data_IF_798368261969
#
_entry.id   IF_798368261969
#
_cell.length_a   1.000
_cell.length_b   1.000
_cell.length_c   1.000
_cell.angle_alpha   90.00
_cell.angle_beta   90.00
_cell.angle_gamma   90.00
#
_symmetry.space_group_name_H-M   'P 1'
#
loop_
_entity.id
_entity.type
_entity.pdbx_description
1 polymer ?
#
# COMPACT_ATOMS: atom_id res chain seq x y z
N UNK A 1 -8.66 19.00 19.61
CA UNK A 1 -6.99 18.05 19.35
C UNK A 1 -6.79 17.00 19.36
N UNK A 2 -7.55 16.20 20.53
CA UNK A 2 -7.19 14.54 20.55
C UNK A 2 -8.22 13.66 19.74
N UNK A 3 -9.47 14.12 19.58
CA UNK A 3 -10.34 13.49 18.38
C UNK A 3 -10.09 13.48 17.25
N UNK A 4 -9.43 14.48 16.80
CA UNK A 4 -8.60 14.11 15.33
C UNK A 4 -6.97 13.63 15.28
N UNK A 5 -6.67 13.19 16.23
CA UNK A 5 -5.52 12.57 16.29
C UNK A 5 -5.81 11.08 16.63
N UNK A 6 -6.66 10.59 17.20
CA UNK A 6 -6.88 9.08 17.22
C UNK A 6 -7.45 8.90 15.80
N UNK A 7 -8.74 9.92 15.21
CA UNK A 7 -9.05 9.73 13.71
C UNK A 7 -7.63 9.70 12.86
N UNK A 8 -6.80 10.07 13.05
CA UNK A 8 -5.42 10.07 12.12
C UNK A 8 -5.01 8.71 12.20
N UNK A 9 -4.97 8.37 13.94
CA UNK A 9 -4.16 6.75 14.20
C UNK A 9 -4.91 5.90 13.63
N UNK A 10 -6.31 5.75 14.09
CA UNK A 10 -7.17 4.75 13.09
C UNK A 10 -6.67 4.88 11.80
N UNK A 11 -7.21 5.87 11.30
CA UNK A 11 -6.24 5.92 9.46
C UNK A 11 -5.46 5.22 9.35
N UNK A 12 -4.47 5.51 10.00
CA UNK A 12 -2.78 5.19 9.20
C UNK A 12 -3.02 3.30 9.62
N UNK A 13 -3.26 3.13 11.04
CA UNK A 13 -3.43 1.81 11.04
C UNK A 13 -4.38 0.79 10.46
N UNK A 14 -5.74 1.32 10.02
CA UNK A 14 -6.27 0.63 8.81
C UNK A 14 -5.81 0.70 7.54
N UNK A 15 -5.45 2.02 7.07
CA UNK A 15 -4.72 2.18 5.53
C UNK A 15 -3.52 1.12 5.74
N UNK A 16 -2.58 0.93 6.61
CA UNK A 16 -1.97 -0.02 6.58
C UNK A 16 -2.15 -1.39 6.46
N UNK A 17 -3.29 -1.98 7.23
CA UNK A 17 -3.29 -3.61 7.10
C UNK A 17 -3.94 -3.55 5.27
N UNK A 18 -4.93 -2.27 5.10
CA UNK A 18 -5.79 -2.69 3.48
C UNK A 18 -4.27 -2.47 2.59
N UNK A 19 -3.53 -1.74 2.55
CA UNK A 19 -2.00 -1.60 1.78
C UNK A 19 -1.20 -3.06 2.18
N UNK A 20 -0.89 -3.56 3.13
CA UNK A 20 -0.46 -4.62 2.96
C UNK A 20 -1.00 -5.88 2.54
N UNK A 21 -2.67 -5.87 2.62
CA UNK A 21 -3.50 -6.99 1.83
C UNK A 21 -3.60 -6.52 0.44
N UNK A 22 -3.74 -5.46 0.00
CA UNK A 22 -3.77 -5.36 -1.64
C UNK A 22 -2.42 -5.64 -2.47
N UNK A 23 -0.63 -5.24 -1.57
CA UNK A 23 -0.07 -5.60 -1.83
C UNK A 23 0.70 -7.80 -2.03
N UNK A 24 -0.13 -7.95 -0.80
CA UNK A 24 0.19 -9.41 -0.82
C UNK A 24 -0.57 -10.10 -2.46
N UNK A 25 -1.97 -9.84 -2.31
CA UNK A 25 -2.57 -10.01 -3.23
C UNK A 25 -1.93 -10.28 -4.75
N UNK A 26 -1.46 -8.56 -4.75
CA UNK A 26 -0.66 -8.46 -6.00
C UNK A 26 0.13 -9.68 -6.31
N UNK A 27 1.10 -9.59 -5.48
CA UNK A 27 2.28 -10.51 -4.99
C UNK A 27 2.01 -12.11 -5.28
N UNK A 28 0.61 -12.54 -4.28
CA UNK A 28 0.15 -13.77 -4.71
C UNK A 28 -0.06 -14.25 -6.82
N UNK A 29 -0.42 -13.26 -7.04
CA UNK A 29 -1.14 -13.59 -8.38
C UNK A 29 0.40 -13.63 -9.51
N UNK A 30 1.13 -12.69 -8.97
CA UNK A 30 2.69 -12.69 -9.51
C UNK A 30 2.96 -14.22 -9.67
N UNK A 31 2.87 -14.32 -8.31
CA UNK A 31 3.84 -15.54 -8.18
C UNK A 31 3.00 -17.04 -8.45
N UNK A 32 1.94 -16.86 -8.40
CA UNK A 32 0.67 -18.30 -8.81
C UNK A 32 1.00 -18.41 -10.55
N UNK A 33 1.25 -16.96 -11.03
CA UNK A 33 1.70 -16.78 -12.46
C UNK A 33 3.09 -17.26 -12.92
N UNK A 34 3.56 -17.67 -12.28
CA UNK A 34 5.25 -18.38 -12.32
C UNK A 34 6.06 -17.24 -12.49
N UNK A 35 6.00 -15.77 -11.96
CA UNK A 35 6.59 -14.92 -12.19
C UNK A 35 7.47 -14.48 -10.52
N UNK A 36 8.58 -15.03 -10.33
CA UNK A 36 8.79 -14.75 -9.37
C UNK A 36 8.74 -13.65 -8.51
N UNK A 37 8.41 -13.05 -7.47
CA UNK A 37 8.69 -11.43 -6.56
C UNK A 37 9.31 -12.13 -5.26
N UNK A 38 10.47 -11.39 -4.70
CA UNK A 38 11.53 -11.45 -3.52
C UNK A 38 9.99 -11.56 -2.39
N UNK A 39 10.67 -12.37 -1.24
CA UNK A 39 9.99 -12.06 0.21
C UNK A 39 10.30 -10.66 0.42
N UNK A 40 11.04 -10.29 0.53
CA UNK A 40 11.72 -8.91 1.61
C UNK A 40 12.18 -8.61 0.13
N UNK A 41 11.14 -6.93 0.10
CA UNK A 41 11.20 -6.29 -1.26
C UNK A 41 12.19 -4.78 -0.68
N UNK A 42 12.61 -4.50 -1.39
CA UNK A 42 12.90 -2.87 -1.23
C UNK A 42 12.01 -2.42 -1.99
N UNK A 43 12.07 -0.68 -1.73
CA UNK A 43 11.00 0.41 -2.32
C UNK A 43 11.21 -0.08 -4.02
N UNK A 44 12.50 -0.24 -4.52
CA UNK A 44 12.72 -0.58 -6.24
C UNK A 44 12.22 -1.92 -6.51
N UNK A 45 12.47 -3.32 -5.33
CA UNK A 45 11.40 -4.11 -6.07
C UNK A 45 9.80 -4.00 -5.89
N UNK A 46 9.23 -3.42 -5.42
CA UNK A 46 7.78 -2.82 -5.06
C UNK A 46 7.17 -2.40 -6.57
N UNK A 47 8.40 -1.14 -6.77
CA UNK A 47 7.99 -0.54 -8.26
C UNK A 47 7.86 -1.40 -9.68
N UNK A 48 9.06 -2.36 -9.73
CA UNK A 48 8.79 -3.60 -10.18
C UNK A 48 7.80 -4.53 -10.19
N UNK A 49 7.38 -4.76 -9.31
CA UNK A 49 6.59 -5.64 -8.74
C UNK A 49 5.18 -5.22 -9.75
N UNK A 50 4.83 -3.73 -8.89
CA UNK A 50 3.63 -3.03 -9.53
C UNK A 50 3.82 -2.89 -10.83
N UNK A 51 4.63 -2.79 -11.75
CA UNK A 51 5.20 -2.91 -13.15
C UNK A 51 4.36 -3.60 -14.15
N UNK A 52 5.36 -4.80 -13.38
CA UNK A 52 4.91 -6.30 -13.92
C UNK A 52 3.44 -6.90 -13.64
N UNK A 53 2.56 -6.62 -12.64
CA UNK A 53 1.22 -6.52 -12.01
C UNK A 53 0.31 -6.09 -13.10
N UNK A 54 0.95 -4.66 -13.66
CA UNK A 54 -0.09 -4.00 -14.92
C UNK A 54 0.62 -4.54 -15.74
N UNK A 55 1.20 -4.92 -16.59
CA UNK A 55 1.72 -5.69 -17.95
C UNK A 55 1.24 -6.66 -17.80
N UNK A 56 1.18 -7.53 -16.97
CA UNK A 56 0.43 -8.79 -17.16
C UNK A 56 -0.66 -9.06 -16.87
N UNK A 57 -1.79 -8.25 -16.17
CA UNK A 57 -3.29 -8.14 -15.72
C UNK A 57 -3.57 -8.25 -17.17
N UNK A 58 -3.43 -7.27 -18.28
CA UNK A 58 -4.28 -7.67 -19.73
C UNK A 58 -4.59 -8.58 -19.95
N UNK A 59 -3.55 -9.39 -20.26
CA UNK A 59 -3.09 -11.07 -20.71
C UNK A 59 -3.63 -12.08 -20.14
N UNK A 60 -3.98 -11.69 -18.05
CA UNK A 60 -4.16 -12.91 -17.72
C UNK A 60 -5.66 -12.19 -16.57
N UNK A 61 -6.42 -11.26 -17.65
CA UNK A 61 -7.85 -10.77 -16.95
C UNK A 61 -7.38 -10.26 -15.76
N UNK A 62 -6.72 -9.96 -14.93
CA UNK A 62 -6.59 -10.00 -13.70
C UNK A 62 -7.39 -8.13 -13.42
N UNK A 63 -7.94 -7.96 -11.97
CA UNK A 63 -8.42 -6.94 -12.01
C UNK A 63 -7.41 -5.99 -11.46
N UNK A 64 -7.22 -4.54 -12.04
CA UNK A 64 -6.07 -3.27 -11.93
C UNK A 64 -6.77 -2.85 -11.11
N UNK A 65 -7.86 -3.03 -10.17
CA UNK A 65 -8.33 -2.12 -9.24
C UNK A 65 -7.25 -2.08 -8.10
N UNK A 66 -7.11 -3.42 -8.01
CA UNK A 66 -6.19 -3.55 -6.41
C UNK A 66 -4.88 -2.40 -6.22
N UNK A 67 -4.29 -2.54 -7.64
CA UNK A 67 -2.97 -1.39 -7.87
C UNK A 67 -3.64 -0.07 -7.36
N UNK A 68 -4.74 0.54 -8.24
CA UNK A 68 -5.41 2.15 -7.76
C UNK A 68 -5.57 2.26 -6.45
N UNK A 69 -5.96 1.45 -5.87
CA UNK A 69 -7.11 1.61 -4.30
C UNK A 69 -5.29 1.17 -3.55
N UNK A 70 -4.64 0.60 -3.83
CA UNK A 70 -3.50 0.26 -2.97
C UNK A 70 -2.98 1.79 -2.92
N UNK A 71 -2.49 2.75 -4.13
CA UNK A 71 -2.08 3.83 -4.50
C UNK A 71 -2.88 5.01 -3.69
N UNK A 72 -4.06 5.31 -3.67
CA UNK A 72 -5.05 6.00 -3.12
C UNK A 72 -4.96 5.48 -1.20
N UNK A 73 -5.03 4.68 -1.04
CA UNK A 73 -4.69 3.98 0.82
C UNK A 73 -3.18 4.62 0.81
N UNK A 74 -2.01 4.37 0.29
CA UNK A 74 -0.82 4.36 0.84
C UNK A 74 -0.84 6.14 1.11
N UNK A 75 -1.16 6.80 -0.30
CA UNK A 75 -1.16 8.25 0.12
C UNK A 75 -2.23 8.93 1.33
N UNK A 76 -3.17 7.85 1.72
CA UNK A 76 -3.89 8.30 2.95
C UNK A 76 -2.97 7.61 4.14
N UNK A 77 -2.05 6.84 4.31
CA UNK A 77 -1.25 6.02 4.82
C UNK A 77 -0.36 7.32 5.38
N UNK A 78 0.66 7.65 4.15
CA UNK A 78 1.34 8.73 3.87
C UNK A 78 1.23 10.40 5.27
N UNK A 79 -0.52 10.90 4.57
CA UNK A 79 -0.50 12.08 5.00
C UNK A 79 -1.51 11.82 6.39
N UNK A 80 -1.70 10.87 7.10
CA UNK A 80 -2.32 10.98 8.05
C UNK A 80 -0.95 10.37 9.01
N UNK A 81 -0.25 9.09 8.62
CA UNK A 81 1.10 9.63 9.80
C UNK A 81 2.09 10.90 9.47
N UNK A 82 1.93 11.94 8.91
CA UNK A 82 2.40 12.83 8.44
C UNK A 82 1.65 13.90 9.70
N UNK A 83 0.48 13.68 9.83
CA UNK A 83 -0.33 15.01 10.63
C UNK A 83 -0.28 14.09 11.84
N UNK A 84 0.42 12.85 12.50
CA UNK A 84 0.57 11.61 13.76
C UNK A 84 1.90 12.40 13.83
N UNK A 85 2.98 12.21 13.09
CA UNK A 85 4.07 13.16 13.01
C UNK A 85 4.59 14.57 13.68
N UNK A 86 4.22 15.19 12.78
CA UNK A 86 3.58 16.67 12.77
C UNK A 86 3.02 17.29 14.62
N UNK A 87 2.46 16.02 15.02
CA UNK A 87 1.59 16.31 15.90
C UNK A 87 2.69 16.11 17.69
N UNK A 88 3.49 14.74 17.13
CA UNK A 88 4.14 14.43 18.17
C UNK A 88 5.65 15.45 18.41
N UNK A 89 5.77 15.95 17.05
CA UNK A 89 7.67 17.11 17.16
C UNK A 89 6.83 19.00 17.35
N UNK A 90 5.37 19.01 17.44
CA UNK A 90 5.20 20.00 17.37
C UNK A 90 4.37 20.33 18.52
N UNK A 91 3.39 19.42 18.52
CA UNK A 91 2.74 19.80 19.98
C UNK A 91 2.89 19.11 21.20
N UNK A 92 3.08 20.12 21.82
CA UNK A 92 3.32 20.26 23.67
C UNK A 92 1.91 19.52 23.74
#
# INVERSE_FOLDING_TARGET
MTALFILALVLCVVSAIVVNILHFQMKFRLNDAGLPVKWFMMPSDDFRMWRTYLAEAPRRQWPVWPFYVYRVVMALFIASGLVIVLKIAFGR
#
